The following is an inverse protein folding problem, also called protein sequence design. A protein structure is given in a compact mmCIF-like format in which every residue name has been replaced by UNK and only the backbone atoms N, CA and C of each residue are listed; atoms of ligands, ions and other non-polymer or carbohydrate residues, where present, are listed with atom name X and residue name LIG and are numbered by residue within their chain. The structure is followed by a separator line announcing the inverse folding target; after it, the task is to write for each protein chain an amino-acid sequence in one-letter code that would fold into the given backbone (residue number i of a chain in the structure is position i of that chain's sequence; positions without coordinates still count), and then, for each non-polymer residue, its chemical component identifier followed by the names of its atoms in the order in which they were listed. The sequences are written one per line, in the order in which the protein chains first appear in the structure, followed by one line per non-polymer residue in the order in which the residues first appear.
data_IF_235276399365
#
_entry.id   IF_235276399365
#
_cell.length_a   1.000
_cell.length_b   1.000
_cell.length_c   1.000
_cell.angle_alpha   90.00
_cell.angle_beta   90.00
_cell.angle_gamma   90.00
#
_symmetry.space_group_name_H-M   'P 1'
#
loop_
_entity.id
_entity.type
_entity.pdbx_description
1 polymer ?
#
# COMPACT_ATOMS: atom_id res chain seq x y z
N UNK A 1 -15.16 4.38 -12.84
CA UNK A 1 -15.86 4.16 -12.13
C UNK A 1 -15.81 6.13 -11.95
N UNK A 2 -16.94 7.40 -11.68
CA UNK A 2 -16.19 8.30 -11.24
C UNK A 2 -15.70 8.90 -9.24
N UNK A 3 -14.66 9.01 -9.81
CA UNK A 3 -13.92 9.47 -8.68
C UNK A 3 -14.86 10.93 -7.73
N UNK A 4 -15.33 10.16 -6.48
CA UNK A 4 -16.25 11.00 -6.11
C UNK A 4 -15.22 12.03 -4.27
N UNK A 5 -16.04 13.04 -4.42
CA UNK A 5 -15.71 13.64 -3.29
C UNK A 5 -15.49 12.66 -2.22
N UNK A 6 -16.91 11.58 -1.90
CA UNK A 6 -17.19 11.17 -0.71
C UNK A 6 -15.83 9.79 -1.11
N UNK A 7 -15.32 9.20 -1.68
CA UNK A 7 -14.46 8.47 -2.30
C UNK A 7 -13.06 9.22 -1.43
N UNK A 8 -12.43 10.07 -1.74
CA UNK A 8 -11.39 10.95 -1.24
C UNK A 8 -12.02 11.07 0.62
N UNK A 9 -12.80 11.36 0.31
CA UNK A 9 -13.32 11.85 2.21
C UNK A 9 -13.17 10.31 3.05
N UNK A 10 -13.29 9.31 2.52
CA UNK A 10 -13.49 7.55 3.19
C UNK A 10 -12.19 7.48 2.89
N UNK A 11 -11.44 7.30 1.58
CA UNK A 11 -9.89 6.92 1.85
C UNK A 11 -8.88 7.97 2.83
N UNK A 12 -8.47 9.05 3.18
CA UNK A 12 -8.87 10.02 4.11
C UNK A 12 -9.07 9.56 5.28
N UNK A 13 -9.90 9.43 5.97
CA UNK A 13 -10.47 8.66 7.05
C UNK A 13 -10.05 7.36 7.05
N UNK A 14 -9.47 6.56 6.24
CA UNK A 14 -8.81 5.30 6.54
C UNK A 14 -9.90 3.85 6.44
N UNK A 15 -10.78 4.09 5.70
CA UNK A 15 -11.66 3.01 5.24
C UNK A 15 -10.98 1.92 4.60
N UNK A 16 -10.77 1.14 4.72
CA UNK A 16 -10.10 0.17 4.34
C UNK A 16 -10.96 -0.45 3.23
N UNK A 17 -12.15 -0.40 2.89
CA UNK A 17 -12.71 -1.18 1.59
C UNK A 17 -12.28 -0.43 1.01
N UNK A 18 -12.43 1.36 0.81
CA UNK A 18 -12.11 2.03 -0.27
C UNK A 18 -10.25 2.36 -0.72
N UNK A 19 -9.86 2.12 0.58
CA UNK A 19 -8.32 2.00 0.11
C UNK A 19 -8.11 0.82 -0.95
N UNK A 20 -8.43 -0.25 -0.08
CA UNK A 20 -8.45 -1.98 -1.20
C UNK A 20 -8.70 -1.12 -3.09
N UNK A 21 -10.10 -0.87 -2.93
CA UNK A 21 -10.65 -0.18 -4.59
C UNK A 21 -9.73 0.37 -4.80
N UNK A 22 -9.14 1.56 -4.05
CA UNK A 22 -8.10 2.46 -5.10
C UNK A 22 -6.97 2.01 -5.23
N UNK A 23 -6.63 0.59 -4.51
CA UNK A 23 -5.55 0.36 -4.77
C UNK A 23 -5.62 -0.45 -6.37
N UNK A 24 -6.82 -1.45 -5.94
CA UNK A 24 -6.78 -2.52 -7.56
C UNK A 24 -7.21 -1.64 -8.78
N UNK A 25 -8.09 -0.33 -8.44
CA UNK A 25 -8.31 1.07 -9.79
C UNK A 25 -6.94 1.38 -10.43
N UNK A 26 -5.78 1.58 -9.35
CA UNK A 26 -4.23 2.26 -9.87
C UNK A 26 -3.61 1.01 -10.02
N UNK A 27 -3.64 -0.09 -9.85
CA UNK A 27 -2.95 -1.36 -10.08
C UNK A 27 -3.56 -1.83 -11.83
N UNK A 28 -4.51 -1.66 -11.93
CA UNK A 28 -5.47 -2.19 -13.16
C UNK A 28 -5.59 -1.40 -14.39
N UNK A 29 -4.50 -0.01 -14.21
CA UNK A 29 -4.95 0.98 -14.53
C UNK A 29 -6.48 1.31 -15.40
N UNK A 30 -7.43 1.36 -14.30
CA UNK A 30 -8.60 1.81 -14.87
C UNK A 30 -8.62 3.49 -14.87
N UNK A 31 -9.95 3.33 -16.11
CA UNK A 31 -10.19 4.68 -16.18
C UNK A 31 -10.60 5.34 -15.22
N UNK A 32 -9.81 6.68 -14.35
CA UNK A 32 -9.88 7.47 -13.60
C UNK A 32 -8.89 7.48 -12.24
N UNK A 33 -8.02 5.91 -13.03
CA UNK A 33 -7.13 5.75 -11.62
C UNK A 33 -5.72 7.41 -11.96
N UNK A 34 -5.50 7.71 -12.53
CA UNK A 34 -4.59 9.28 -12.69
C UNK A 34 -5.24 10.44 -12.42
N UNK A 35 -6.41 10.27 -12.17
CA UNK A 35 -7.55 11.74 -11.69
C UNK A 35 -7.74 11.48 -10.33
N UNK A 36 -7.82 9.82 -9.95
CA UNK A 36 -8.16 10.01 -8.44
C UNK A 36 -5.72 9.81 -7.86
N UNK A 37 -5.31 9.80 -8.24
CA UNK A 37 -4.34 9.86 -7.96
C UNK A 37 -3.55 11.47 -7.56
N UNK A 38 -4.07 12.30 -8.80
CA UNK A 38 -3.80 13.80 -8.40
C UNK A 38 -4.38 14.24 -6.96
N UNK A 39 -5.99 13.65 -7.21
CA UNK A 39 -6.75 14.28 -6.00
C UNK A 39 -6.48 13.77 -4.57
N UNK A 40 -5.58 12.84 -4.25
CA UNK A 40 -5.36 12.28 -3.21
C UNK A 40 -4.01 13.67 -2.50
N UNK A 41 -4.41 14.34 -1.66
CA UNK A 41 -3.42 14.95 -0.63
C UNK A 41 -2.09 14.13 0.18
N UNK A 42 -0.55 13.83 -0.44
CA UNK A 42 -0.15 12.69 -0.04
C UNK A 42 0.45 13.89 1.59
N UNK A 43 0.36 13.16 2.55
CA UNK A 43 0.98 13.07 3.72
C UNK A 43 2.44 12.65 3.98
N UNK A 44 3.36 13.71 3.99
CA UNK A 44 4.87 13.21 4.36
C UNK A 44 5.50 12.10 5.48
N UNK A 45 5.41 11.01 5.29
CA UNK A 45 5.72 9.35 6.07
C UNK A 45 6.82 8.58 5.61
N UNK A 46 7.94 8.34 6.42
CA UNK A 46 9.10 7.84 6.45
C UNK A 46 8.39 6.53 5.39
N UNK A 47 9.92 6.32 4.46
CA UNK A 47 9.61 5.26 3.59
C UNK A 47 11.18 4.49 3.88
N UNK A 48 11.14 3.19 4.19
CA UNK A 48 12.29 2.33 4.13
C UNK A 48 12.42 1.62 3.02
N UNK A 49 13.16 1.21 2.77
CA UNK A 49 13.19 0.01 1.74
C UNK A 49 14.43 -0.72 2.37
N UNK A 50 13.89 -2.18 2.31
CA UNK A 50 14.14 -3.45 3.17
C UNK A 50 14.90 -4.21 1.80
N UNK A 51 15.75 -4.47 1.18
CA UNK A 51 16.19 -5.59 0.22
C UNK A 51 18.34 -6.76 1.46
N UNK A 52 17.76 -7.76 0.32
CA UNK A 52 18.86 -8.90 0.84
C UNK A 52 18.20 -9.91 -0.22
N UNK A 53 19.68 -10.80 -0.54
CA UNK A 53 19.67 -12.20 -0.97
C UNK A 53 17.98 -13.36 -0.10
N UNK A 54 17.85 -14.38 -0.95
CA UNK A 54 16.63 -14.79 0.13
C UNK A 54 17.68 -15.53 1.14
N UNK A 55 17.16 -15.88 1.86
CA UNK A 55 17.32 -16.55 3.14
C UNK A 55 18.19 -15.64 4.32
N UNK A 56 18.28 -14.08 3.50
CA UNK A 56 18.99 -13.11 4.77
C UNK A 56 18.39 -12.84 5.75
N UNK A 57 16.90 -13.36 6.37
CA UNK A 57 15.70 -13.37 7.75
C UNK A 57 15.13 -11.73 7.27
N UNK A 58 14.60 -11.40 6.01
CA UNK A 58 14.34 -10.10 5.79
C UNK A 58 12.76 -10.31 6.43
N UNK A 59 12.04 -10.85 5.87
CA UNK A 59 10.76 -11.35 6.73
C UNK A 59 10.83 -11.03 8.11
N UNK A 60 11.99 -12.19 8.88
CA UNK A 60 11.50 -11.77 10.47
C UNK A 60 12.40 -10.71 10.91
N UNK A 61 13.11 -9.90 10.04
CA UNK A 61 13.32 -8.02 10.29
C UNK A 61 12.25 -7.27 10.15
N UNK A 62 11.03 -7.61 8.69
CA UNK A 62 10.10 -6.80 8.77
C UNK A 62 9.09 -7.23 9.99
N UNK A 63 8.72 -8.54 9.85
CA UNK A 63 7.98 -9.14 11.31
C UNK A 63 8.01 -7.76 12.67
N UNK A 64 9.27 -8.44 13.11
CA UNK A 64 10.13 -7.82 14.43
C UNK A 64 9.65 -6.31 14.07
N UNK A 65 10.10 -5.22 13.17
CA UNK A 65 10.02 -4.13 13.22
C UNK A 65 8.70 -3.50 12.65
N UNK A 66 7.25 -4.48 12.66
CA UNK A 66 5.68 -4.20 12.31
C UNK A 66 5.83 -4.35 13.57
N UNK A 67 5.79 -5.35 14.57
CA UNK A 67 5.36 -5.83 16.08
C UNK A 67 6.06 -4.27 16.75
N UNK A 68 7.38 -3.72 16.63
CA UNK A 68 7.99 -2.77 17.40
C UNK A 68 7.07 -1.71 17.13
N UNK A 69 6.78 -0.84 16.17
CA UNK A 69 5.59 -0.06 15.66
C UNK A 69 4.32 0.25 15.79
N UNK A 70 3.73 -1.17 15.37
CA UNK A 70 2.10 -1.26 15.93
C UNK A 70 2.14 -1.13 17.94
N UNK A 71 3.31 -1.71 18.33
CA UNK A 71 3.34 -1.81 19.91
C UNK A 71 3.59 -0.19 20.00
N UNK A 72 3.95 0.97 19.47
CA UNK A 72 4.01 2.36 19.49
C UNK A 72 2.61 2.97 18.53
N UNK A 73 1.66 2.33 18.43
CA UNK A 73 0.75 2.85 17.74
C UNK A 73 0.47 3.43 16.70
N UNK A 74 1.77 3.14 15.97
CA UNK A 74 1.59 3.56 14.44
C UNK A 74 1.18 2.70 13.74
N UNK A 75 0.83 3.49 12.46
CA UNK A 75 0.07 2.52 11.04
C UNK A 75 1.21 2.33 10.56
N UNK A 76 1.15 1.43 10.06
CA UNK A 76 2.11 0.76 8.88
C UNK A 76 1.71 0.09 7.78
N UNK A 77 2.70 0.45 6.19
CA UNK A 77 2.06 -0.38 5.32
C UNK A 77 3.22 -0.63 4.60
N UNK A 78 3.12 -2.10 4.27
CA UNK A 78 4.19 -2.77 3.73
C UNK A 78 3.75 -3.04 2.15
N UNK A 79 5.03 -2.83 1.23
CA UNK A 79 4.82 -3.05 0.26
C UNK A 79 5.87 -4.20 -0.30
N UNK A 80 5.31 -4.91 -1.01
CA UNK A 80 6.22 -6.05 -1.61
C UNK A 80 6.42 -6.00 -3.18
N UNK A 81 7.68 -5.63 -3.39
CA UNK A 81 7.95 -5.59 -4.91
C UNK A 81 9.26 -6.85 -5.05
N UNK A 82 8.29 -7.82 -6.34
CA UNK A 82 8.61 -8.77 -6.47
C UNK A 82 9.23 -8.46 -8.27
N UNK A 83 10.40 -8.33 -8.50
CA UNK A 83 11.04 -7.93 -10.11
C UNK A 83 10.43 -9.51 -10.74
N UNK A 84 10.51 -10.78 -9.92
CA UNK A 84 10.33 -12.08 -10.80
C UNK A 84 8.69 -12.57 -11.15
N UNK A 85 8.22 -11.85 -11.14
CA UNK A 85 6.67 -11.90 -10.99
C UNK A 85 6.31 -11.24 -12.30
N UNK A 86 6.33 -11.44 -13.83
CA UNK A 86 5.80 -11.07 -15.24
C UNK A 86 4.23 -11.77 -14.68
N UNK A 87 3.54 -12.99 -13.88
CA UNK A 87 2.58 -13.53 -14.42
C UNK A 87 1.56 -13.77 -13.09
N UNK A 88 1.95 -13.28 -11.65
CA UNK A 88 1.60 -13.38 -11.06
C UNK A 88 1.05 -11.98 -10.08
N UNK A 89 -0.54 -11.51 -10.88
CA UNK A 89 -1.36 -10.43 -10.53
C UNK A 89 -1.13 -10.34 -8.65
N UNK A 90 0.05 -9.31 -7.90
CA UNK A 90 0.25 -9.53 -6.47
C UNK A 90 -0.77 -9.43 -5.87
N UNK A 91 -0.98 -10.24 -4.88
CA UNK A 91 -1.87 -10.40 -3.86
C UNK A 91 -1.52 -9.35 -2.76
N UNK A 92 -2.21 -8.77 -2.50
CA UNK A 92 -2.20 -7.57 -1.33
C UNK A 92 -2.52 -8.68 -0.06
N UNK A 93 -1.02 -9.40 0.49
CA UNK A 93 -1.75 -9.82 1.98
C UNK A 93 -2.10 -8.30 2.79
N UNK A 94 -2.90 -8.61 3.33
CA UNK A 94 -3.56 -7.80 4.19
C UNK A 94 -2.66 -8.05 5.93
#
# INVERSE_FOLDING_TARGET
MKVTKAFIDDLSAGDFKTLARALSLVENDSKGSEDLLFSINVRETPVVGITGPPGAGKSTLVNGLTSHLSKQGKKIAILAVDPTSPFNYGSLLG
#
